data_IF_229633525884
#
_entry.id   IF_229633525884
#
_cell.length_a   1.000
_cell.length_b   1.000
_cell.length_c   1.000
_cell.angle_alpha   90.00
_cell.angle_beta   90.00
_cell.angle_gamma   90.00
#
_symmetry.space_group_name_H-M   'P 1'
#
loop_
_entity.id
_entity.type
_entity.pdbx_description
1 polymer ?
#
# COMPACT_ATOMS: atom_id res chain seq x y z
N UNK A 1 -21.53 -15.94 -3.88
CA UNK A 1 -21.04 -14.75 -2.95
C UNK A 1 -22.21 -14.53 -1.99
N UNK A 2 -21.87 -13.95 -1.16
CA UNK A 2 -23.02 -13.52 0.42
C UNK A 2 -23.81 -12.76 -0.26
N UNK A 3 -23.67 -11.22 -0.84
CA UNK A 3 -24.15 -10.32 -1.58
C UNK A 3 -25.57 -11.11 -2.46
N UNK A 4 -25.21 -11.88 -3.25
CA UNK A 4 -26.13 -12.74 -4.06
C UNK A 4 -27.74 -13.27 -2.91
N UNK A 5 -27.26 -13.40 -2.09
CA UNK A 5 -27.79 -14.60 -0.77
C UNK A 5 -28.55 -13.75 -0.08
N UNK A 6 -28.22 -12.30 0.13
CA UNK A 6 -28.62 -11.51 0.77
C UNK A 6 -29.77 -10.56 0.22
N UNK A 7 -29.31 -10.43 -0.83
CA UNK A 7 -30.39 -9.92 -1.99
C UNK A 7 -31.70 -11.15 -2.29
N UNK A 8 -31.29 -12.15 -3.02
CA UNK A 8 -32.19 -13.46 -3.62
C UNK A 8 -33.24 -13.73 -2.18
N UNK A 9 -32.90 -14.01 -1.28
CA UNK A 9 -33.86 -14.27 -0.34
C UNK A 9 -34.96 -13.58 0.07
N UNK A 10 -34.66 -12.10 0.86
CA UNK A 10 -35.63 -11.62 0.77
C UNK A 10 -36.81 -11.03 -0.36
N UNK A 11 -36.12 -11.16 -1.77
CA UNK A 11 -36.95 -11.06 -3.08
C UNK A 11 -37.63 -12.40 -3.14
N UNK A 12 -36.97 -13.02 -3.13
CA UNK A 12 -37.97 -15.03 -2.69
C UNK A 12 -39.06 -14.55 -2.09
N UNK A 13 -39.03 -14.18 -0.80
CA UNK A 13 -39.65 -14.00 0.37
C UNK A 13 -40.68 -12.72 0.16
N UNK A 14 -40.25 -11.75 -1.10
CA UNK A 14 -41.33 -11.11 -1.10
C UNK A 14 -42.55 -11.32 -2.09
N UNK A 15 -41.82 -11.90 -3.57
CA UNK A 15 -42.51 -13.05 -4.37
C UNK A 15 -43.43 -14.08 -3.61
N UNK A 16 -43.18 -14.69 -2.88
CA UNK A 16 -43.84 -15.60 -2.34
C UNK A 16 -45.12 -15.25 -1.50
N UNK A 17 -44.67 -14.20 -0.69
CA UNK A 17 -45.98 -13.59 -0.31
C UNK A 17 -46.77 -12.51 -0.93
N UNK A 18 -45.92 -12.16 -2.03
CA UNK A 18 -46.87 -11.69 -2.84
C UNK A 18 -48.25 -12.35 -3.29
N UNK A 19 -48.41 -13.01 -3.10
CA UNK A 19 -49.40 -14.01 -3.45
C UNK A 19 -50.87 -13.86 -2.94
N UNK A 20 -50.80 -13.14 -1.88
CA UNK A 20 -52.00 -11.97 -1.57
C UNK A 20 -52.48 -10.93 -2.19
N UNK A 21 -52.08 -10.70 -3.01
CA UNK A 21 -52.54 -9.39 -4.06
C UNK A 21 -52.57 -8.03 -3.26
N UNK A 22 -52.27 -7.46 -2.40
CA UNK A 22 -52.13 -6.36 -1.54
C UNK A 22 -51.21 -5.30 -2.52
N UNK A 23 -51.31 -4.03 -2.58
CA UNK A 23 -50.57 -2.89 -3.19
C UNK A 23 -49.66 -2.96 -2.06
N UNK A 24 -49.74 -3.35 -0.73
CA UNK A 24 -48.33 -3.19 -0.08
C UNK A 24 -47.60 -4.24 -0.46
N UNK A 25 -47.53 -5.68 -1.03
CA UNK A 25 -46.61 -6.38 -1.27
C UNK A 25 -45.85 -5.80 -2.48
N UNK A 26 -46.61 -5.21 -3.31
CA UNK A 26 -46.05 -5.02 -4.70
C UNK A 26 -45.37 -3.74 -4.54
N UNK A 27 -45.56 -3.16 -3.31
CA UNK A 27 -44.32 -1.81 -3.20
C UNK A 27 -43.63 -2.38 -2.53
N UNK A 28 -43.64 -3.19 -1.71
CA UNK A 28 -42.13 -3.48 -0.83
C UNK A 28 -41.55 -4.65 -2.01
N UNK A 29 -42.11 -4.77 -3.12
CA UNK A 29 -41.06 -6.00 -4.29
C UNK A 29 -40.63 -4.59 -5.10
N UNK A 30 -40.96 -3.53 -4.88
CA UNK A 30 -40.65 -3.03 -6.05
C UNK A 30 -39.74 -1.45 -5.59
N UNK A 31 -39.74 -1.21 -4.07
CA UNK A 31 -38.60 -1.18 -3.10
C UNK A 31 -37.08 -1.79 -2.90
N UNK A 32 -37.84 -3.12 -2.83
CA UNK A 32 -36.56 -4.21 -3.03
C UNK A 32 -35.92 -4.32 -4.25
N UNK A 33 -36.65 -4.13 -5.59
CA UNK A 33 -35.70 -4.00 -6.65
C UNK A 33 -35.38 -2.57 -6.68
N UNK A 34 -35.62 -1.63 -6.56
CA UNK A 34 -35.00 -0.32 -6.26
C UNK A 34 -33.38 -0.48 -5.72
N UNK A 35 -33.27 -0.82 -4.51
CA UNK A 35 -32.46 -0.97 -3.36
C UNK A 35 -31.30 -2.06 -4.01
N UNK A 36 -32.17 -3.04 -4.73
CA UNK A 36 -30.89 -4.12 -5.63
C UNK A 36 -30.28 -3.49 -6.48
N UNK A 37 -31.06 -2.39 -7.67
CA UNK A 37 -30.43 -2.19 -8.77
C UNK A 37 -29.54 -0.83 -8.67
N UNK A 38 -29.72 -0.03 -7.34
CA UNK A 38 -28.97 1.29 -7.32
C UNK A 38 -27.51 0.44 -6.13
N UNK A 39 -27.95 -0.83 -5.47
CA UNK A 39 -27.02 -1.35 -5.28
C UNK A 39 -25.81 -2.15 -5.94
N UNK A 40 -25.86 -2.45 -6.88
CA UNK A 40 -25.60 -2.85 -8.24
C UNK A 40 -24.80 -1.53 -8.95
N UNK A 41 -25.63 -1.15 -9.21
CA UNK A 41 -25.23 0.13 -9.62
C UNK A 41 -23.76 0.66 -9.19
N UNK A 42 -23.97 1.09 -7.47
CA UNK A 42 -23.11 1.12 -7.18
C UNK A 42 -21.83 0.31 -7.03
N UNK A 43 -22.18 -0.77 -6.92
CA UNK A 43 -21.08 -1.54 -7.33
C UNK A 43 -20.30 -1.95 -8.59
N UNK A 44 -21.14 -1.26 -9.37
CA UNK A 44 -20.48 -1.47 -10.98
C UNK A 44 -19.71 -0.39 -11.28
N UNK A 45 -20.20 0.91 -10.74
CA UNK A 45 -19.44 2.54 -10.51
C UNK A 45 -18.58 2.81 -9.85
N UNK A 46 -18.60 2.46 -8.19
CA UNK A 46 -17.55 2.80 -7.34
C UNK A 46 -16.82 1.63 -6.79
N UNK A 47 -16.94 0.45 -7.41
CA UNK A 47 -16.28 -0.90 -6.38
C UNK A 47 -16.42 -1.33 -5.24
N UNK A 48 -15.69 -2.08 -4.60
CA UNK A 48 -15.69 -2.59 -3.42
C UNK A 48 -14.05 -1.89 -3.21
N UNK A 49 -13.88 -1.43 -1.63
CA UNK A 49 -12.51 -1.54 -1.34
C UNK A 49 -11.34 -2.25 -1.60
N UNK A 50 -10.19 -2.33 -2.47
CA UNK A 50 -9.42 -3.26 -2.63
C UNK A 50 -8.99 -3.66 -1.14
N UNK A 51 -8.38 -4.72 -1.07
CA UNK A 51 -7.77 -5.08 0.36
C UNK A 51 -6.17 -4.40 0.38
N UNK A 52 -6.03 -3.71 1.33
CA UNK A 52 -4.79 -3.30 1.55
C UNK A 52 -3.54 -4.47 1.42
N UNK A 53 -2.59 -4.09 0.50
CA UNK A 53 -1.48 -5.18 0.67
C UNK A 53 -0.21 -5.48 1.97
N UNK A 54 -0.49 -5.97 2.68
CA UNK A 54 0.96 -5.96 3.92
C UNK A 54 2.42 -6.19 3.47
N UNK A 55 3.25 -5.43 3.49
CA UNK A 55 4.98 -5.41 3.72
C UNK A 55 5.08 -5.56 5.38
N UNK A 56 5.66 -7.32 5.22
CA UNK A 56 6.40 -7.58 6.34
C UNK A 56 8.14 -7.31 6.33
N UNK A 57 8.37 -7.19 7.48
CA UNK A 57 9.65 -6.43 7.92
C UNK A 57 10.33 -7.37 8.63
N UNK A 58 10.86 -8.68 8.69
CA UNK A 58 10.64 -9.89 9.76
C UNK A 58 9.25 -10.12 10.29
N UNK A 59 9.15 -9.96 11.79
CA UNK A 59 7.79 -9.91 12.28
C UNK A 59 6.83 -8.95 12.08
N UNK A 60 7.21 -7.68 11.57
CA UNK A 60 6.09 -6.59 12.21
C UNK A 60 5.86 -6.31 10.19
N UNK A 61 4.77 -6.04 10.81
CA UNK A 61 3.43 -5.94 9.27
C UNK A 61 3.03 -4.36 9.17
N UNK A 62 3.54 -4.17 7.82
CA UNK A 62 2.98 -2.75 8.07
C UNK A 62 1.89 -2.46 6.70
N UNK A 63 0.40 -1.85 6.92
CA UNK A 63 -0.20 -1.44 6.03
C UNK A 63 -0.39 -0.17 5.56
N UNK A 64 -0.19 0.00 4.24
CA UNK A 64 0.01 1.78 4.09
C UNK A 64 -1.80 2.13 4.36
N UNK A 65 -1.68 3.60 5.00
CA UNK A 65 -2.39 4.67 5.22
C UNK A 65 -3.54 3.41 6.51
N UNK A 66 -2.69 3.32 6.83
CA UNK A 66 -3.05 2.26 8.72
C UNK A 66 -2.50 2.54 9.57
N UNK A 67 -1.25 1.73 9.38
CA UNK A 67 0.24 1.75 10.33
C UNK A 67 0.99 3.06 10.35
N UNK A 68 0.62 3.85 11.82
CA UNK A 68 1.34 4.89 12.26
C UNK A 68 2.69 4.74 12.37
N UNK A 69 3.25 6.16 12.31
CA UNK A 69 4.76 6.76 12.57
C UNK A 69 5.22 5.87 13.99
N UNK A 70 4.26 6.20 14.92
CA UNK A 70 3.64 5.33 16.35
C UNK A 70 4.38 4.01 16.59
N UNK A 71 3.38 3.56 15.37
CA UNK A 71 3.28 1.84 15.55
C UNK A 71 4.61 1.16 14.79
N UNK A 72 4.93 1.64 14.08
CA UNK A 72 6.41 1.01 13.57
C UNK A 72 7.57 1.62 14.90
N UNK A 73 7.85 2.18 15.54
CA UNK A 73 8.48 2.60 16.57
C UNK A 73 8.42 1.51 17.80
N UNK A 74 7.27 1.09 17.79
CA UNK A 74 6.59 0.05 18.85
C UNK A 74 7.15 -0.93 18.89
N UNK A 75 7.43 -1.24 17.43
CA UNK A 75 7.59 -2.19 16.73
C UNK A 75 9.30 -2.49 16.58
N UNK A 76 10.39 -1.59 17.21
CA UNK A 76 11.45 -1.27 17.26
C UNK A 76 11.97 -0.91 16.08
N UNK A 77 11.04 -0.39 15.14
CA UNK A 77 11.80 0.22 14.52
C UNK A 77 12.13 2.13 14.54
N UNK A 78 13.65 2.11 14.65
CA UNK A 78 13.89 3.65 14.45
C UNK A 78 13.65 4.94 12.71
N UNK A 79 12.88 5.76 13.30
CA UNK A 79 12.63 6.85 12.09
C UNK A 79 14.03 8.25 12.47
N UNK A 80 14.49 8.17 11.18
CA UNK A 80 15.15 9.69 11.20
C UNK A 80 14.81 10.75 10.18
N UNK A 81 14.72 11.71 10.95
CA UNK A 81 14.40 12.82 10.32
C UNK A 81 15.63 13.45 9.51
N UNK A 82 15.29 13.73 8.30
CA UNK A 82 16.63 14.52 7.51
C UNK A 82 16.55 16.27 7.98
N UNK A 83 18.06 16.53 8.38
CA UNK A 83 17.79 17.86 8.76
C UNK A 83 19.11 18.81 7.69
N UNK A 84 19.44 17.91 6.82
CA UNK A 84 20.19 18.82 5.84
C UNK A 84 19.99 18.47 4.28
N UNK A 85 20.38 19.42 3.12
CA UNK A 85 20.40 19.26 2.49
C UNK A 85 21.72 18.39 1.22
N UNK A 86 22.28 17.96 1.89
CA UNK A 86 23.41 17.11 1.12
C UNK A 86 23.15 16.00 1.11
N UNK A 87 23.87 15.46 0.09
CA UNK A 87 24.09 14.34 -0.44
C UNK A 87 24.68 13.04 0.77
N UNK A 88 24.30 11.48 0.59
CA UNK A 88 25.10 11.01 1.85
C UNK A 88 24.89 9.84 1.39
N UNK A 89 25.87 8.94 1.18
CA UNK A 89 26.45 7.86 0.88
C UNK A 89 25.84 6.40 2.18
N UNK A 90 25.42 5.69 1.48
CA UNK A 90 24.55 4.50 2.59
C UNK A 90 25.44 4.66 3.86
N UNK A 91 26.23 4.07 3.75
CA UNK A 91 27.13 4.28 5.06
C UNK A 91 27.17 4.75 5.83
N UNK A 92 27.09 6.08 5.54
CA UNK A 92 27.30 7.50 6.34
C UNK A 92 26.07 7.76 6.72
N UNK A 93 24.66 7.70 6.22
CA UNK A 93 23.46 7.80 6.42
C UNK A 93 22.68 8.43 7.93
N UNK A 94 23.77 7.42 8.35
CA UNK A 94 22.97 7.70 10.00
C UNK A 94 24.10 8.37 11.38
N UNK A 95 25.40 8.30 10.35
CA UNK A 95 26.62 9.39 11.02
C UNK A 95 26.81 10.15 10.60
N UNK A 96 26.83 11.36 9.37
CA UNK A 96 27.12 12.41 8.63
C UNK A 96 26.38 13.75 8.79
N UNK A 97 25.39 13.52 9.91
CA UNK A 97 24.33 14.33 10.89
C UNK A 97 23.44 14.82 9.68
N UNK A 98 23.22 14.23 7.88
CA UNK A 98 22.09 14.85 7.50
C UNK A 98 20.84 14.00 8.31
N UNK A 99 20.50 13.09 8.72
CA UNK A 99 19.70 12.77 9.87
C UNK A 99 19.94 12.49 10.91
N UNK A 100 18.79 13.03 11.45
CA UNK A 100 18.79 13.08 13.05
C UNK A 100 17.45 11.66 13.67
N UNK A 101 17.68 10.76 14.35
CA UNK A 101 17.23 10.02 15.13
C UNK A 101 15.75 10.63 15.70
N UNK A 102 14.92 10.63 15.32
CA UNK A 102 13.78 10.94 15.65
C UNK A 102 13.05 10.40 17.42
N UNK A 103 13.17 11.29 18.44
CA UNK A 103 12.93 11.26 19.83
C UNK A 103 11.54 10.39 20.62
N UNK A 104 10.58 10.52 19.28
CA UNK A 104 9.64 10.15 19.97
C UNK A 104 9.08 11.58 21.10
N UNK A 105 9.16 12.74 20.75
CA UNK A 105 9.47 14.03 21.34
C UNK A 105 8.11 15.06 20.74
N UNK A 106 7.42 14.59 20.36
CA UNK A 106 5.96 15.29 18.85
C UNK A 106 6.94 16.55 18.43
N UNK A 107 7.93 16.83 18.48
CA UNK A 107 8.60 18.21 17.58
C UNK A 107 8.75 17.62 16.25
N UNK A 108 8.10 16.74 15.47
CA UNK A 108 7.72 17.19 13.90
C UNK A 108 6.94 16.35 13.73
N UNK A 109 6.02 17.40 12.62
CA UNK A 109 5.31 17.96 12.09
C UNK A 109 5.25 17.38 11.05
N UNK A 110 4.13 16.85 10.10
CA UNK A 110 3.80 16.11 9.01
C UNK A 110 2.62 16.98 8.35
N UNK A 111 2.97 17.91 7.64
CA UNK A 111 2.09 19.15 6.72
C UNK A 111 0.79 18.15 6.42
N UNK A 112 -0.59 19.01 6.12
CA UNK A 112 -1.43 18.45 5.46
C UNK A 112 -1.38 18.36 3.69
N UNK A 113 -2.15 17.84 3.63
CA UNK A 113 -2.25 17.25 2.23
C UNK A 113 -1.50 16.09 1.68
N UNK A 114 -2.16 15.29 1.06
CA UNK A 114 -1.41 14.48 0.30
C UNK A 114 -0.63 14.66 -0.69
N UNK A 115 1.23 14.10 -0.65
CA UNK A 115 2.23 14.39 -1.40
C UNK A 115 2.95 12.51 -1.06
N UNK A 116 3.36 12.22 -2.36
CA UNK A 116 3.74 11.32 -2.33
C UNK A 116 5.34 11.70 -2.84
N UNK A 117 6.45 11.71 -2.08
CA UNK A 117 8.15 12.21 -2.27
C UNK A 117 8.23 11.51 -3.85
N UNK A 118 9.05 12.22 -5.00
CA UNK A 118 9.72 11.87 -5.94
C UNK A 118 11.01 10.87 -5.64
N UNK A 119 11.09 9.55 -6.04
CA UNK A 119 12.11 8.60 -6.45
C UNK A 119 13.28 9.99 -6.88
N UNK A 120 13.58 10.80 -7.35
CA UNK A 120 14.59 11.78 -7.27
C UNK A 120 15.24 11.75 -6.95
N UNK A 121 15.05 12.05 -5.34
CA UNK A 121 16.03 12.32 -3.87
C UNK A 121 16.03 11.08 -3.35
N UNK A 122 17.23 10.03 -3.27
CA UNK A 122 17.74 9.06 -2.37
C UNK A 122 17.24 9.20 -1.02
N UNK A 123 16.41 8.92 -0.47
CA UNK A 123 16.46 8.50 0.92
C UNK A 123 15.74 10.25 1.66
N UNK A 124 14.75 10.36 1.05
CA UNK A 124 13.67 11.87 1.34
C UNK A 124 12.67 11.01 2.15
N UNK A 125 11.50 12.31 2.78
CA UNK A 125 12.30 12.61 4.17
C UNK A 125 12.98 12.43 5.04
N UNK A 126 12.54 10.92 5.19
CA UNK A 126 12.22 10.05 6.56
C UNK A 126 13.29 8.65 6.48
N UNK A 127 14.26 8.13 6.78
CA UNK A 127 14.55 7.01 6.79
C UNK A 127 13.81 5.73 8.00
N UNK A 128 13.65 4.79 7.15
CA UNK A 128 13.30 4.01 8.35
C UNK A 128 14.56 2.45 8.58
N UNK A 129 14.88 1.88 9.76
CA UNK A 129 16.20 1.97 10.17
C UNK A 129 15.82 1.28 11.07
N UNK A 130 16.49 -0.39 11.32
CA UNK A 130 16.28 -1.50 12.49
C UNK A 130 17.57 -1.90 13.00
N UNK A 131 17.78 -2.08 14.16
CA UNK A 131 18.75 -2.36 15.00
C UNK A 131 20.02 -2.10 14.29
N UNK A 132 20.39 -0.15 13.51
CA UNK A 132 21.03 0.58 13.27
C UNK A 132 21.28 -0.26 11.77
N UNK A 133 20.30 -0.70 10.95
CA UNK A 133 20.38 -0.58 9.39
C UNK A 133 19.46 0.15 8.43
N UNK A 134 19.95 0.62 7.74
CA UNK A 134 19.15 1.62 7.14
C UNK A 134 18.34 0.48 6.25
N UNK A 135 17.04 0.21 6.80
CA UNK A 135 15.99 -0.19 5.35
C UNK A 135 15.49 0.49 4.45
N UNK A 136 15.67 1.94 4.43
CA UNK A 136 15.09 2.62 3.06
C UNK A 136 14.40 4.29 3.49
N UNK A 137 13.65 4.48 3.05
CA UNK A 137 13.13 5.82 3.16
C UNK A 137 11.44 5.80 3.48
N UNK A 138 10.71 6.36 4.09
CA UNK A 138 9.23 6.19 4.22
C UNK A 138 9.21 7.91 4.07
N UNK A 139 7.41 7.67 3.82
CA UNK A 139 6.94 8.90 3.47
C UNK A 139 5.51 8.75 4.71
N UNK A 140 5.03 10.17 4.89
CA UNK A 140 4.18 9.82 5.90
C UNK A 140 3.28 11.30 6.08
N UNK A 141 1.73 10.95 6.04
CA UNK A 141 0.66 11.42 5.56
C UNK A 141 -0.44 11.87 6.78
N UNK A 142 -0.08 13.27 7.03
CA UNK A 142 -1.62 13.56 7.96
C UNK A 142 -2.50 13.47 8.03
N UNK A 143 -3.23 14.34 7.09
CA UNK A 143 -4.71 14.39 6.38
C UNK A 143 -4.82 15.50 5.72
N UNK A 144 -5.89 15.45 4.96
CA UNK A 144 -6.16 17.07 4.29
C UNK A 144 -6.60 18.31 4.63
N UNK A 145 -7.23 18.07 5.83
CA UNK A 145 -7.15 19.29 6.94
C UNK A 145 -6.75 19.94 7.68
N UNK A 146 -5.86 18.92 8.43
CA UNK A 146 -4.73 19.43 9.54
C UNK A 146 -3.25 18.74 9.68
N UNK A 147 -2.69 19.67 9.94
CA UNK A 147 -1.02 18.79 10.13
C UNK A 147 -1.16 17.86 11.17
N UNK A 148 -0.33 17.13 11.16
CA UNK A 148 -0.62 15.69 12.41
C UNK A 148 1.21 16.32 12.77
N UNK A 149 1.27 15.52 14.18
CA UNK A 149 2.54 15.22 14.37
C UNK A 149 2.96 13.90 13.98
N UNK A 150 4.46 13.59 13.85
CA UNK A 150 4.82 12.41 13.14
C UNK A 150 4.19 10.98 13.52
N UNK A 151 4.40 10.85 14.63
CA UNK A 151 3.67 9.89 15.55
C UNK A 151 2.31 9.36 15.08
N UNK A 152 1.59 10.19 14.85
CA UNK A 152 -0.01 10.21 14.14
C UNK A 152 0.11 9.84 13.00
N UNK A 153 0.76 10.56 12.49
CA UNK A 153 0.99 10.57 10.95
C UNK A 153 1.14 9.13 10.51
N UNK A 154 0.31 8.49 9.03
CA UNK A 154 0.50 7.10 8.76
C UNK A 154 1.06 6.56 7.13
N UNK A 155 1.56 6.13 7.51
CA UNK A 155 2.67 5.82 6.35
C UNK A 155 2.01 5.35 5.06
N UNK A 156 2.40 6.19 4.10
CA UNK A 156 1.91 6.21 2.61
C UNK A 156 2.90 5.68 1.25
N UNK A 157 3.99 5.59 1.79
CA UNK A 157 5.27 5.02 0.81
C UNK A 157 6.19 4.56 1.73
N UNK A 158 6.89 3.46 1.37
CA UNK A 158 8.09 2.98 1.32
C UNK A 158 8.95 2.67 0.27
N UNK A 159 10.43 2.80 0.55
CA UNK A 159 11.43 2.73 -0.67
C UNK A 159 12.38 2.40 0.03
N UNK A 160 12.63 0.92 -1.28
CA UNK A 160 14.45 0.44 -0.54
C UNK A 160 14.62 0.38 -1.93
N UNK A 161 15.90 0.75 -1.64
CA UNK A 161 16.51 0.98 -2.72
C UNK A 161 18.02 -0.37 -2.75
N UNK A 162 18.78 -0.33 -3.53
CA UNK A 162 20.06 -1.66 -3.81
C UNK A 162 21.04 -1.42 -2.35
N UNK A 163 21.17 -0.79 -1.94
CA UNK A 163 22.25 -0.41 -0.44
C UNK A 163 21.68 -1.04 0.31
N UNK A 164 20.07 -0.61 0.43
CA UNK A 164 19.20 -1.25 1.68
C UNK A 164 18.43 -2.73 1.40
N UNK A 165 18.38 -2.73 0.42
CA UNK A 165 18.22 -4.22 -0.43
C UNK A 165 19.63 -5.31 0.55
N UNK A 166 20.64 -4.92 -0.23
CA UNK A 166 21.80 -5.62 0.16
C UNK A 166 21.81 -5.66 1.52
N UNK A 167 21.64 -4.54 2.35
CA UNK A 167 22.12 -4.62 3.76
C UNK A 167 20.76 -5.51 4.35
N UNK A 168 19.75 -5.16 4.07
CA UNK A 168 18.71 -6.61 4.73
C UNK A 168 19.40 -8.14 4.12
N UNK A 169 20.07 -8.11 3.05
CA UNK A 169 20.08 -9.82 3.47
C UNK A 169 21.28 -10.14 4.02
N UNK A 170 22.23 -9.31 4.23
CA UNK A 170 23.11 -9.30 4.63
C UNK A 170 23.49 -9.18 6.59
N UNK A 171 22.29 -9.06 6.73
CA UNK A 171 22.00 -8.83 8.12
C UNK A 171 20.33 -9.67 8.48
N UNK A 172 20.37 -10.67 7.61
CA UNK A 172 18.95 -11.59 7.72
C UNK A 172 17.67 -10.99 8.07
N UNK A 173 17.23 -9.97 7.20
CA UNK A 173 16.50 -9.16 7.52
C UNK A 173 15.46 -9.41 6.21
N UNK A 174 14.18 -10.40 6.88
CA UNK A 174 12.93 -11.00 5.74
C UNK A 174 12.14 -9.84 5.44
N UNK A 175 11.92 -9.77 3.70
CA UNK A 175 11.10 -8.62 3.31
C UNK A 175 9.98 -9.35 2.23
N UNK A 176 8.52 -9.40 2.94
CA UNK A 176 7.76 -10.00 2.32
C UNK A 176 6.74 -8.75 2.24
N UNK A 177 6.38 -8.88 0.48
CA UNK A 177 4.91 -8.53 0.42
C UNK A 177 3.56 -9.52 -0.04
N UNK A 178 2.44 -9.29 1.48
CA UNK A 178 1.72 -10.41 1.54
C UNK A 178 2.62 -11.89 1.68
N UNK A 179 2.62 -12.85 1.09
CA UNK A 179 3.13 -14.27 1.36
C UNK A 179 4.53 -13.94 -0.20
N UNK A 180 5.25 -13.06 -0.42
CA UNK A 180 6.01 -13.44 -1.24
C UNK A 180 6.66 -12.63 -1.27
N UNK A 181 8.09 -13.35 -0.87
CA UNK A 181 9.31 -13.36 -0.30
C UNK A 181 10.09 -12.31 -1.62
N UNK A 182 10.44 -11.03 -0.93
CA UNK A 182 10.99 -9.52 -1.59
C UNK A 182 12.46 -10.43 -1.85
N UNK A 183 13.20 -11.17 -1.80
CA UNK A 183 14.36 -11.29 -1.48
C UNK A 183 14.77 -12.37 -1.68
N UNK A 184 14.11 -13.68 -2.18
CA UNK A 184 13.97 -14.44 -3.69
C UNK A 184 14.33 -14.56 -4.46
N UNK A 185 14.34 -15.49 -5.32
CA UNK A 185 14.09 -15.31 -6.86
C UNK A 185 12.53 -14.81 -7.34
N UNK A 186 12.92 -13.46 -7.86
CA UNK A 186 11.55 -13.27 -8.58
C UNK A 186 11.38 -13.26 -9.80
N UNK A 187 10.84 -14.55 -10.35
CA UNK A 187 10.63 -15.25 -11.89
C UNK A 187 8.91 -14.79 -12.13
N UNK A 188 8.58 -14.45 -12.96
CA UNK A 188 7.21 -14.57 -14.16
C UNK A 188 6.23 -15.60 -12.85
N UNK A 189 6.88 -16.35 -12.82
CA UNK A 189 5.71 -17.84 -12.17
C UNK A 189 5.18 -17.51 -10.94
N UNK A 190 6.75 -17.33 -9.53
CA UNK A 190 6.60 -16.76 -8.23
C UNK A 190 5.85 -15.69 -8.41
N UNK A 191 6.00 -14.45 -9.30
CA UNK A 191 5.02 -13.34 -8.92
C UNK A 191 4.01 -13.47 -9.62
N UNK A 192 3.36 -14.07 -10.60
CA UNK A 192 2.01 -14.69 -10.93
C UNK A 192 1.28 -15.19 -9.92
N UNK A 193 1.85 -16.69 -9.40
CA UNK A 193 1.19 -17.03 -8.86
C UNK A 193 0.51 -16.40 -7.09
N UNK A 194 1.25 -15.31 -6.77
CA UNK A 194 1.14 -14.58 -5.71
C UNK A 194 0.28 -13.07 -5.94
N UNK A 195 0.57 -12.88 -7.37
CA UNK A 195 -0.47 -11.26 -7.39
C UNK A 195 -0.83 -11.04 -9.11
N UNK A 196 -1.51 -12.47 -9.42
CA UNK A 196 -1.59 -12.26 -10.95
C UNK A 196 -2.97 -11.22 -11.04
N UNK A 197 -3.70 -11.25 -10.25
CA UNK A 197 -5.05 -10.23 -9.97
C UNK A 197 -4.63 -8.57 -10.03
N UNK A 198 -3.60 -8.73 -9.76
CA UNK A 198 -2.71 -7.02 -9.69
C UNK A 198 -1.52 -7.29 -10.42
N UNK A 199 -1.33 -8.02 -10.95
CA UNK A 199 -0.04 -7.51 -12.34
C UNK A 199 -0.42 -6.65 -13.54
N UNK A 200 0.18 -5.83 -13.57
CA UNK A 200 -0.33 -4.65 -14.61
C UNK A 200 0.84 -4.55 -15.83
N UNK A 201 1.83 -5.07 -15.21
CA UNK A 201 3.65 -5.03 -15.75
C UNK A 201 4.13 -6.19 -15.25
N UNK A 202 4.52 -6.98 -16.12
CA UNK A 202 5.71 -7.71 -16.17
C UNK A 202 6.95 -7.49 -16.33
N UNK A 203 8.00 -8.10 -16.36
CA UNK A 203 9.58 -8.16 -17.64
C UNK A 203 8.80 -8.69 -18.96
N UNK A 204 9.78 -8.55 -19.87
CA UNK A 204 9.12 -8.98 -21.46
C UNK A 204 9.59 -10.47 -21.31
N UNK A 205 9.16 -11.12 -22.22
CA UNK A 205 9.20 -12.82 -22.05
C UNK A 205 10.76 -12.78 -22.62
N UNK A 206 11.13 -11.78 -23.80
CA UNK A 206 12.24 -11.97 -24.90
C UNK A 206 13.37 -11.53 -24.29
N UNK A 207 14.67 -12.10 -24.32
CA UNK A 207 15.78 -11.81 -23.48
C UNK A 207 16.78 -10.52 -24.10
N UNK A 208 16.08 -9.98 -25.07
CA UNK A 208 16.93 -8.85 -26.04
C UNK A 208 16.58 -7.71 -25.35
N UNK A 209 15.06 -7.56 -24.56
CA UNK A 209 14.85 -6.46 -23.74
C UNK A 209 15.15 -6.23 -22.36
N UNK A 210 16.38 -5.98 -22.36
CA UNK A 210 16.68 -5.93 -20.74
C UNK A 210 16.85 -4.08 -20.32
N UNK A 211 15.64 -3.60 -21.26
CA UNK A 211 14.87 -2.01 -20.43
C UNK A 211 14.61 -2.35 -19.53
N UNK A 212 14.08 -3.35 -19.32
CA UNK A 212 12.29 -2.72 -18.50
C UNK A 212 12.08 -4.58 -17.50
N UNK A 213 13.38 -4.59 -16.75
CA UNK A 213 13.06 -5.87 -16.00
C UNK A 213 12.54 -4.87 -14.98
N UNK A 214 10.72 -5.17 -14.56
CA UNK A 214 10.91 -4.66 -13.16
C UNK A 214 8.91 -5.47 -13.14
N UNK A 215 7.97 -5.33 -11.97
CA UNK A 215 7.13 -5.83 -11.92
C UNK A 215 6.32 -4.51 -11.42
N UNK A 216 4.79 -4.33 -11.92
CA UNK A 216 4.11 -2.99 -11.68
C UNK A 216 2.96 -3.90 -11.12
N UNK A 217 2.56 -3.96 -9.62
CA UNK A 217 1.42 -4.59 -8.90
C UNK A 217 0.73 -3.40 -8.97
N UNK A 218 -0.89 -3.49 -8.98
CA UNK A 218 -2.12 -2.42 -8.65
C UNK A 218 -2.95 -2.73 -7.82
N UNK A 219 -3.40 -2.35 -6.89
CA UNK A 219 -5.06 -2.87 -5.80
C UNK A 219 -5.81 -1.57 -5.92
N UNK A 220 -6.76 -1.47 -7.12
CA UNK A 220 -7.16 -0.07 -7.59
C UNK A 220 -8.70 -0.82 -7.51
N UNK A 221 -9.64 -0.31 -7.38
CA UNK A 221 -10.91 0.47 -7.72
C UNK A 221 -11.73 1.00 -9.33
N UNK A 222 -12.54 0.66 -9.70
CA UNK A 222 -12.89 1.21 -10.77
C UNK A 222 -13.06 3.01 -10.68
N UNK A 223 -13.24 3.49 -9.47
CA UNK A 223 -13.52 4.86 -8.67
C UNK A 223 -12.40 5.08 -9.24
N UNK A 224 -11.09 4.62 -9.32
CA UNK A 224 -10.19 5.82 -9.35
C UNK A 224 -9.21 6.56 -8.27
N UNK A 225 -9.35 5.42 -7.08
CA UNK A 225 -9.07 6.42 -5.66
C UNK A 225 -10.23 7.51 -5.03
N UNK A 226 -10.99 7.52 -6.04
CA UNK A 226 -12.36 8.65 -4.99
C UNK A 226 -13.27 8.14 -3.94
N UNK A 227 -13.05 7.18 -3.87
CA UNK A 227 -14.02 6.51 -2.54
C UNK A 227 -13.48 5.74 -1.83
N UNK A 228 -12.09 5.20 -2.10
CA UNK A 228 -11.23 4.02 -1.81
C UNK A 228 -9.82 4.33 -2.05
N UNK A 229 -8.91 3.90 -0.93
CA UNK A 229 -7.64 3.62 -1.41
C UNK A 229 -7.00 3.04 -1.61
N UNK A 230 -5.96 3.98 -2.79
CA UNK A 230 -5.58 2.37 -3.57
C UNK A 230 -3.99 2.09 -3.45
N UNK A 231 -3.45 1.24 -3.94
CA UNK A 231 -1.94 0.77 -3.76
C UNK A 231 -1.14 0.52 -4.71
N UNK A 232 -0.41 0.49 -4.92
CA UNK A 232 0.42 0.06 -6.17
C UNK A 232 2.00 -0.01 -5.47
N UNK A 233 2.55 -1.46 -6.08
CA UNK A 233 3.92 -1.81 -5.95
C UNK A 233 4.91 -1.67 -7.54
N UNK A 234 5.99 -1.07 -7.39
CA UNK A 234 6.96 -1.48 -8.79
C UNK A 234 8.32 -2.09 -7.79
N UNK A 235 8.67 -3.12 -8.32
CA UNK A 235 9.46 -3.77 -7.88
C UNK A 235 10.85 -4.31 -9.22
N UNK A 236 11.59 -3.54 -9.55
CA UNK A 236 12.33 -3.59 -10.16
C UNK A 236 14.08 -4.83 -9.87
N UNK A 237 14.42 -5.55 -11.18
CA UNK A 237 14.85 -6.55 -10.95
C UNK A 237 16.37 -6.27 -11.71
N UNK A 238 17.40 -6.86 -11.37
CA UNK A 238 18.56 -7.35 -12.29
C UNK A 238 18.71 -8.24 -12.78
N UNK A 239 19.49 -8.46 -13.64
CA UNK A 239 19.38 -9.50 -14.71
C UNK A 239 18.99 -11.27 -13.93
N UNK A 240 19.31 -11.27 -12.94
CA UNK A 240 19.65 -12.48 -12.21
C UNK A 240 17.60 -12.92 -11.39
N UNK A 241 16.54 -11.89 -11.97
CA UNK A 241 15.79 -11.96 -11.58
C UNK A 241 15.73 -11.13 -9.47
N UNK A 242 16.61 -10.71 -9.26
CA UNK A 242 16.53 -10.19 -8.06
C UNK A 242 16.11 -9.01 -7.95
N UNK A 243 15.69 -8.34 -6.70
CA UNK A 243 15.04 -7.64 -6.57
C UNK A 243 16.20 -6.36 -6.21
N UNK A 244 16.33 -5.10 -7.07
CA UNK A 244 17.36 -3.91 -6.55
C UNK A 244 17.17 -3.10 -6.17
N UNK A 245 15.00 -3.06 -6.56
CA UNK A 245 14.55 -1.37 -6.10
C UNK A 245 13.46 -2.07 -6.16
N UNK A 246 12.67 -1.40 -4.63
CA UNK A 246 11.63 -1.50 -4.05
C UNK A 246 10.91 -0.68 -3.72
N UNK A 247 9.37 -0.38 -4.27
CA UNK A 247 8.64 0.77 -4.53
C UNK A 247 6.70 0.87 -3.86
N UNK A 248 6.53 0.85 -2.92
CA UNK A 248 5.24 0.53 -1.97
C UNK A 248 4.82 1.66 -1.66
N UNK A 249 3.79 1.89 -2.24
CA UNK A 249 2.87 3.37 -1.87
C UNK A 249 1.49 3.52 -1.88
N UNK A 250 0.67 3.91 -1.22
CA UNK A 250 -1.00 4.13 -1.44
C UNK A 250 -1.49 5.80 -1.80
N UNK A 251 -2.32 5.54 -2.64
CA UNK A 251 -2.85 6.69 -3.10
C UNK A 251 -4.31 6.76 -2.28
N UNK A 252 -4.42 8.10 -1.22
CA UNK A 252 -5.15 8.07 -0.47
C UNK A 252 -6.70 8.56 -1.18
N UNK A 253 -7.69 8.08 -0.62
CA UNK A 253 -9.08 8.24 -1.40
C UNK A 253 -9.31 9.77 -1.35
N UNK A 254 -9.84 10.67 -1.70
CA UNK A 254 -9.92 12.25 -2.13
C UNK A 254 -11.12 12.83 -1.12
N UNK A 255 -11.96 12.33 -0.25
CA UNK A 255 -12.89 12.28 0.66
C UNK A 255 -12.32 11.78 2.34
N UNK A 256 -11.37 11.54 2.41
CA UNK A 256 -10.62 11.01 3.91
C UNK A 256 -9.74 11.62 4.48
#
# INVERSE_FOLDING_TARGET
>A
SILAKMILLPALMALFNARKRTGKSLLALLITFLVFLVGVMFNLTIGLPPQAPILQINESKITLAETKASDLMEAGFDIYVRQGNGGSDYEDLLTDGNFKKYSGDKSVTIDKGFRLDSNAVPYAPYLLAKDGIVLGSVTFYSSEEQSLVLEDSKVIQIHFNKESIEAAKSHSISLRLNELDLLGKLDLDTVTSNFEKHLWSSPPTSPSDTSQLWYGLNWSTNSDHLFWNEYYSIIRLDEDYQMIDFEFAAQIARDQ
#
